data_IF_238029321378
#
_entry.id   IF_238029321378
#
_cell.length_a   1.000
_cell.length_b   1.000
_cell.length_c   1.000
_cell.angle_alpha   90.00
_cell.angle_beta   90.00
_cell.angle_gamma   90.00
#
_symmetry.space_group_name_H-M   'P 1'
#
loop_
_entity.id
_entity.type
_entity.pdbx_description
1 polymer ?
#
# COMPACT_ATOMS: atom_id res chain seq x y z
N UNK A 1 -2.93 14.01 13.78
CA UNK A 1 -3.97 13.63 13.02
C UNK A 1 -3.56 14.50 11.96
N UNK A 2 -3.63 14.08 10.72
CA UNK A 2 -3.04 15.12 9.11
C UNK A 2 -4.40 16.21 9.27
N UNK A 3 -3.99 17.08 9.16
CA UNK A 3 -5.02 18.65 8.57
C UNK A 3 -4.80 18.62 7.31
N UNK A 4 -6.72 18.49 7.15
CA UNK A 4 -6.61 17.94 5.21
C UNK A 4 -7.45 19.13 5.00
N UNK A 5 -7.14 19.89 3.90
CA UNK A 5 -7.96 20.54 3.67
C UNK A 5 -8.93 20.05 2.49
N UNK A 6 -10.12 19.90 3.18
CA UNK A 6 -11.36 19.38 2.48
C UNK A 6 -12.17 20.58 1.99
N UNK A 7 -12.24 20.04 0.68
CA UNK A 7 -13.93 21.10 0.51
C UNK A 7 -15.24 19.55 0.03
N UNK A 8 -16.81 19.84 0.34
CA UNK A 8 -17.52 19.02 -0.01
C UNK A 8 -18.22 19.30 -1.07
N UNK A 9 -18.27 18.33 -2.30
CA UNK A 9 -19.33 18.43 -3.55
C UNK A 9 -20.46 17.78 -2.84
N UNK A 10 -21.70 18.95 -3.38
CA UNK A 10 -22.53 18.67 -2.86
C UNK A 10 -24.00 18.36 -3.87
N UNK A 11 -25.03 17.44 -3.84
CA UNK A 11 -25.81 17.18 -4.79
C UNK A 11 -27.05 18.45 -4.84
N UNK A 12 -28.32 18.53 -5.27
CA UNK A 12 -29.32 19.21 -5.37
C UNK A 12 -29.99 19.06 -4.23
N UNK A 13 -29.95 18.06 -3.20
CA UNK A 13 -30.49 18.33 -2.30
C UNK A 13 -29.48 18.11 -0.77
N UNK A 14 -28.47 19.00 -1.14
CA UNK A 14 -27.39 19.69 -0.36
C UNK A 14 -26.92 18.37 0.71
N UNK A 15 -27.03 16.67 -0.33
CA UNK A 15 -26.04 16.09 -0.01
C UNK A 15 -24.99 15.98 -0.30
N UNK A 16 -23.65 15.33 0.04
CA UNK A 16 -22.19 15.14 -0.07
C UNK A 16 -22.21 14.70 -0.92
N UNK A 17 -22.20 13.99 -2.29
CA UNK A 17 -21.48 13.27 -2.72
C UNK A 17 -19.91 13.01 -3.38
N UNK A 18 -18.96 14.18 -2.80
CA UNK A 18 -17.97 13.48 -3.06
C UNK A 18 -16.76 14.86 -2.15
N UNK A 19 -15.51 14.34 -1.50
CA UNK A 19 -14.73 15.49 -0.78
C UNK A 19 -13.40 15.54 -2.27
N UNK A 20 -13.37 16.67 -1.78
CA UNK A 20 -12.24 17.56 -2.71
C UNK A 20 -11.12 17.72 -2.00
N UNK A 21 -9.95 17.30 -2.21
CA UNK A 21 -8.68 17.99 -1.35
C UNK A 21 -7.52 18.46 -2.87
N UNK A 22 -6.66 18.84 -2.42
CA UNK A 22 -5.49 19.28 -2.35
C UNK A 22 -4.90 17.82 -3.09
N UNK A 23 -3.95 18.01 -4.17
CA UNK A 23 -3.27 16.71 -4.99
C UNK A 23 -1.87 16.35 -4.15
N UNK A 24 -1.32 17.20 -3.19
CA UNK A 24 -0.06 16.89 -2.65
C UNK A 24 -0.88 16.11 -1.08
N UNK A 25 -2.41 16.51 -0.42
CA UNK A 25 -2.57 15.88 0.50
C UNK A 25 -3.07 14.28 0.15
N UNK A 26 -3.99 14.32 -1.21
CA UNK A 26 -4.33 12.61 -1.56
C UNK A 26 -3.27 12.16 -1.55
N UNK A 27 -2.17 12.57 -2.38
CA UNK A 27 -0.67 11.66 -2.73
C UNK A 27 -0.30 11.30 -0.95
N UNK A 28 -0.23 12.21 -0.43
CA UNK A 28 0.56 11.92 0.79
C UNK A 28 -0.66 10.76 1.80
N UNK A 29 -1.64 11.57 1.76
CA UNK A 29 -2.52 9.89 2.43
C UNK A 29 -2.04 8.23 1.67
N UNK A 30 -2.29 8.27 0.32
CA UNK A 30 -1.83 7.11 -0.42
C UNK A 30 -0.51 6.64 0.13
N UNK A 31 0.98 7.73 0.07
CA UNK A 31 2.13 7.44 0.72
C UNK A 31 1.60 6.77 2.35
N UNK A 32 0.86 7.05 3.09
CA UNK A 32 0.59 6.54 4.68
C UNK A 32 0.39 5.69 4.34
N UNK A 33 -0.70 5.11 3.49
CA UNK A 33 -1.19 4.05 3.65
C UNK A 33 -0.29 2.82 3.00
N UNK A 34 0.22 3.01 1.79
CA UNK A 34 1.29 2.28 1.41
C UNK A 34 2.67 1.87 2.54
N UNK A 35 3.13 2.89 2.81
CA UNK A 35 3.92 2.66 4.08
C UNK A 35 3.35 1.74 5.14
N UNK A 36 2.60 1.60 5.67
CA UNK A 36 1.25 1.40 6.77
C UNK A 36 1.65 -0.48 6.47
N UNK A 37 1.01 -0.53 5.25
CA UNK A 37 0.50 -1.32 4.29
C UNK A 37 1.94 -2.39 4.50
N UNK A 38 3.30 -1.71 3.43
CA UNK A 38 4.45 -2.28 3.91
C UNK A 38 5.24 -2.77 5.33
N UNK A 39 4.70 -1.75 6.14
CA UNK A 39 5.10 -2.53 7.40
C UNK A 39 4.85 -3.20 8.05
N UNK A 40 3.22 -3.44 8.13
CA UNK A 40 2.36 -4.92 8.35
C UNK A 40 3.18 -6.35 7.80
N UNK A 41 3.31 -5.76 6.23
CA UNK A 41 3.70 -7.15 5.50
C UNK A 41 5.61 -7.33 6.11
N UNK A 42 6.17 -6.62 6.52
CA UNK A 42 7.40 -6.85 7.10
C UNK A 42 7.56 -7.45 8.03
N UNK A 43 6.04 -7.37 9.30
CA UNK A 43 5.57 -7.38 10.89
C UNK A 43 5.80 -8.61 10.35
N UNK A 44 5.00 -9.36 9.32
CA UNK A 44 4.15 -10.92 9.22
C UNK A 44 5.64 -11.58 9.09
N UNK A 45 6.81 -11.26 8.15
CA UNK A 45 7.37 -12.03 7.78
C UNK A 45 8.84 -11.85 8.80
N UNK A 46 8.62 -11.32 10.29
CA UNK A 46 9.96 -10.77 11.13
C UNK A 46 10.42 -11.55 11.11
N UNK A 47 10.09 -13.02 11.99
CA UNK A 47 10.63 -14.14 12.15
C UNK A 47 10.76 -14.83 11.19
N UNK A 48 10.59 -15.09 10.05
CA UNK A 48 10.85 -15.57 9.00
C UNK A 48 12.63 -16.18 9.28
N UNK A 49 12.84 -17.23 7.98
CA UNK A 49 14.42 -17.47 7.71
C UNK A 49 14.98 -16.16 6.89
N UNK A 50 15.79 -15.58 7.39
CA UNK A 50 16.75 -14.13 6.68
C UNK A 50 17.52 -15.19 5.67
N UNK A 51 17.73 -15.14 4.13
CA UNK A 51 18.02 -15.61 3.61
C UNK A 51 19.37 -14.88 3.29
N UNK A 52 20.78 -15.35 3.17
CA UNK A 52 21.89 -14.76 2.18
C UNK A 52 21.53 -14.12 0.84
N UNK A 53 22.06 -13.63 0.09
CA UNK A 53 21.90 -13.16 -1.30
C UNK A 53 21.99 -14.46 -2.39
N UNK A 54 22.94 -15.51 -2.31
CA UNK A 54 22.78 -16.38 -2.76
C UNK A 54 20.89 -17.38 -2.91
N UNK A 55 21.28 -17.72 -1.76
CA UNK A 55 19.91 -18.70 -1.20
C UNK A 55 18.45 -17.68 -1.94
N UNK A 56 18.69 -15.96 -1.72
CA UNK A 56 17.68 -15.70 -1.62
C UNK A 56 17.04 -15.69 -3.31
N UNK A 57 18.30 -15.49 -4.06
CA UNK A 57 18.56 -15.64 -5.92
C UNK A 57 17.50 -17.03 -6.14
N UNK A 58 18.21 -18.19 -5.46
CA UNK A 58 17.76 -19.41 -5.82
C UNK A 58 16.30 -19.91 -5.31
N UNK A 59 15.62 -19.27 -3.93
CA UNK A 59 14.42 -19.34 -3.65
C UNK A 59 13.46 -18.81 -4.92
N UNK A 60 13.81 -17.47 -4.79
CA UNK A 60 12.78 -16.60 -5.72
C UNK A 60 13.08 -17.64 -7.14
N UNK A 61 13.65 -18.02 -8.02
CA UNK A 61 14.07 -18.74 -9.12
C UNK A 61 13.08 -20.04 -8.97
N UNK A 62 13.19 -21.15 -7.76
CA UNK A 62 12.34 -22.04 -7.36
C UNK A 62 10.91 -21.49 -7.43
N UNK A 63 10.34 -20.40 -7.07
CA UNK A 63 9.07 -19.76 -6.89
C UNK A 63 8.54 -19.69 -8.36
N UNK A 64 9.58 -19.16 -9.37
CA UNK A 64 9.13 -19.08 -10.52
C UNK A 64 8.74 -20.24 -11.25
N UNK A 65 9.51 -21.40 -10.92
CA UNK A 65 9.17 -22.40 -11.65
C UNK A 65 8.32 -23.42 -11.00
N UNK A 66 7.50 -23.01 -9.91
CA UNK A 66 6.36 -23.40 -9.32
C UNK A 66 5.29 -23.31 -9.92
N UNK A 67 5.20 -21.66 -10.22
CA UNK A 67 4.06 -20.89 -10.59
C UNK A 67 4.01 -21.31 -12.27
N UNK A 68 4.98 -21.81 -13.22
CA UNK A 68 4.59 -22.70 -14.32
C UNK A 68 3.98 -23.80 -14.21
N UNK A 69 2.97 -24.12 -13.76
CA UNK A 69 2.28 -25.24 -14.32
C UNK A 69 0.41 -24.78 -14.94
N UNK A 70 1.13 -24.29 -15.72
CA UNK A 70 -0.11 -24.16 -16.72
C UNK A 70 -0.96 -24.87 -17.44
#
# INVERSE_FOLDING_TARGET
MLEINKSYVLDKDQKPIAVQIPIAEFEKIEEILEDYGLGKLIEEVENDQILDKEKALQYLESLKNKNVEG
#
